data_IF_451283983630
#
_entry.id   IF_451283983630
#
_cell.length_a   1.000
_cell.length_b   1.000
_cell.length_c   1.000
_cell.angle_alpha   90.00
_cell.angle_beta   90.00
_cell.angle_gamma   90.00
#
_symmetry.space_group_name_H-M   'P 1'
#
loop_
_entity.id
_entity.type
_entity.pdbx_description
1 polymer ?
#
# COMPACT_ATOMS: atom_id res chain seq x y z
N UNK A 1 -3.61 24.77 12.83
CA UNK A 1 -2.76 25.79 12.58
C UNK A 1 -1.40 26.00 12.59
N UNK A 2 -0.82 24.92 12.39
CA UNK A 2 0.66 24.45 12.71
C UNK A 2 1.75 25.33 12.51
N UNK A 3 1.34 26.39 12.14
CA UNK A 3 2.47 27.24 12.34
C UNK A 3 3.30 27.39 10.81
N UNK A 4 3.24 26.49 10.11
CA UNK A 4 4.10 26.16 9.12
C UNK A 4 4.11 27.55 8.07
N UNK A 5 4.77 27.69 7.59
CA UNK A 5 5.33 28.97 6.38
C UNK A 5 4.29 28.53 5.21
N UNK A 6 5.51 27.45 4.70
CA UNK A 6 5.42 26.95 3.88
C UNK A 6 4.36 25.58 3.59
N UNK A 7 4.01 24.83 2.00
CA UNK A 7 3.19 23.76 2.62
C UNK A 7 3.65 22.26 2.62
N UNK A 8 3.21 21.71 2.89
CA UNK A 8 3.39 20.57 4.06
C UNK A 8 3.39 19.58 3.17
N UNK A 9 4.13 18.44 2.79
CA UNK A 9 4.71 17.16 2.39
C UNK A 9 2.96 16.30 2.48
N UNK A 10 2.47 15.28 2.10
CA UNK A 10 1.19 14.88 2.00
C UNK A 10 2.01 13.56 2.17
N UNK A 11 1.65 12.55 3.36
CA UNK A 11 1.98 10.76 3.27
C UNK A 11 0.54 10.00 3.26
N UNK A 12 -0.04 9.42 2.33
CA UNK A 12 -0.98 8.03 2.96
C UNK A 12 0.10 6.84 3.03
N UNK A 13 -0.08 6.10 3.73
CA UNK A 13 -0.21 5.04 4.75
C UNK A 13 -1.33 3.95 4.63
N UNK A 14 -0.89 3.14 3.56
CA UNK A 14 -2.39 1.97 4.04
C UNK A 14 -2.00 0.68 4.75
N UNK A 15 -2.65 0.23 5.41
CA UNK A 15 -2.99 -0.78 6.41
C UNK A 15 -2.54 -2.04 5.61
N UNK A 16 -1.82 -3.04 6.36
CA UNK A 16 -2.07 -4.41 6.03
C UNK A 16 -3.04 -5.58 6.00
N UNK A 17 -3.34 -6.80 5.88
CA UNK A 17 -4.23 -7.50 6.37
C UNK A 17 -4.07 -8.16 7.53
N UNK A 18 -5.07 -8.34 8.64
CA UNK A 18 -6.17 -8.45 8.49
C UNK A 18 -6.89 -6.23 9.15
N UNK A 19 -5.53 -5.62 8.69
CA UNK A 19 -6.06 -4.35 9.30
C UNK A 19 -6.11 -4.09 11.03
N UNK A 20 -5.49 -4.78 11.69
CA UNK A 20 -4.98 -4.99 12.61
C UNK A 20 -3.65 -3.62 13.37
N UNK A 21 -2.67 -3.63 12.12
CA UNK A 21 -1.58 -3.00 12.52
C UNK A 21 -1.75 -1.57 11.64
N UNK A 22 -1.90 -0.55 12.37
CA UNK A 22 -1.65 1.15 11.95
C UNK A 22 -0.74 2.08 11.63
N UNK A 23 0.60 1.12 11.70
CA UNK A 23 1.60 1.83 11.76
C UNK A 23 2.15 3.43 12.59
N UNK A 24 1.29 3.59 13.98
CA UNK A 24 1.07 4.77 14.34
C UNK A 24 2.56 5.52 14.99
N UNK A 25 3.46 4.40 15.14
CA UNK A 25 4.82 4.84 14.79
C UNK A 25 5.34 6.25 14.00
N UNK A 26 5.17 4.81 13.28
CA UNK A 26 5.66 5.85 11.63
C UNK A 26 4.95 7.21 11.21
N UNK A 27 3.38 6.83 11.84
CA UNK A 27 2.48 8.33 11.46
C UNK A 27 3.09 9.37 12.78
N UNK A 28 3.30 8.92 14.00
CA UNK A 28 3.88 10.05 14.95
C UNK A 28 5.04 10.54 14.20
N UNK A 29 5.98 9.77 13.65
CA UNK A 29 7.20 10.34 13.12
C UNK A 29 7.18 11.48 12.34
N UNK A 30 6.32 10.76 11.22
CA UNK A 30 6.57 12.02 9.86
C UNK A 30 5.76 13.17 10.49
N UNK A 31 4.40 12.80 10.99
CA UNK A 31 4.28 14.50 11.77
C UNK A 31 5.07 15.36 12.19
N UNK A 32 5.78 14.93 13.39
CA UNK A 32 6.71 15.35 13.76
C UNK A 32 7.86 16.38 13.21
N UNK A 33 7.68 15.85 11.47
CA UNK A 33 8.59 16.12 10.90
C UNK A 33 8.04 17.07 9.68
N UNK A 34 7.00 17.06 10.31
CA UNK A 34 6.30 18.50 9.23
C UNK A 34 5.36 18.05 8.43
N UNK A 35 5.26 16.60 8.22
CA UNK A 35 3.99 16.03 7.02
C UNK A 35 2.65 15.89 8.12
N UNK A 36 1.93 16.23 6.64
CA UNK A 36 0.78 15.56 7.05
C UNK A 36 0.33 14.03 6.50
N UNK A 37 -0.22 13.46 7.70
CA UNK A 37 -0.31 11.89 7.01
C UNK A 37 -1.48 11.46 7.12
N UNK A 38 -2.48 10.79 6.31
CA UNK A 38 -3.53 10.17 6.37
C UNK A 38 -3.32 8.41 6.40
N UNK A 39 -3.84 8.17 7.11
CA UNK A 39 -4.04 6.46 6.95
C UNK A 39 -5.46 5.67 6.76
N UNK A 40 -5.87 5.51 5.96
CA UNK A 40 -7.28 5.85 5.11
C UNK A 40 -7.67 4.17 5.74
N UNK A 41 -8.72 3.85 6.33
CA UNK A 41 -9.38 2.60 6.16
C UNK A 41 -9.78 1.90 5.71
N UNK A 42 -9.83 0.45 4.53
CA UNK A 42 -9.89 0.26 3.47
C UNK A 42 -11.68 0.29 3.93
N UNK A 43 -12.02 -0.68 2.89
CA UNK A 43 -13.33 -1.38 2.65
C UNK A 43 -13.65 -2.02 3.63
N UNK A 44 -14.86 -2.47 4.20
CA UNK A 44 -14.74 -3.69 5.45
C UNK A 44 -14.23 -3.60 6.66
N UNK A 45 -13.02 -2.74 6.71
CA UNK A 45 -11.83 -2.31 7.73
C UNK A 45 -12.28 -1.32 9.27
N UNK A 46 -12.20 -1.47 10.10
CA UNK A 46 -12.43 -0.37 11.29
C UNK A 46 -13.62 0.55 10.89
N UNK A 47 -14.98 -0.26 10.51
CA UNK A 47 -15.97 0.32 10.74
C UNK A 47 -16.43 0.98 9.15
N UNK A 48 -15.20 1.00 8.35
CA UNK A 48 -15.63 1.42 6.87
C UNK A 48 -16.43 0.42 5.85
N UNK A 49 -17.32 0.78 5.88
CA UNK A 49 -18.46 0.46 5.01
C UNK A 49 -18.25 -0.52 3.67
N UNK A 50 -18.54 -1.48 3.33
CA UNK A 50 -18.02 -2.56 1.60
C UNK A 50 -17.67 -3.47 2.40
N UNK A 51 -17.07 -4.78 1.21
CA UNK A 51 -16.19 -4.99 1.95
C UNK A 51 -14.80 -5.18 1.41
N UNK A 52 -13.73 -6.01 2.82
CA UNK A 52 -12.90 -5.92 1.91
C UNK A 52 -11.82 -7.10 0.99
N UNK A 53 -11.15 -6.10 -0.25
CA UNK A 53 -11.25 -7.34 -1.15
C UNK A 53 -9.32 -6.39 -1.60
N UNK A 54 -8.74 -7.22 -2.18
CA UNK A 54 -7.28 -6.53 -2.70
C UNK A 54 -7.78 -5.64 -3.34
N UNK A 55 -8.51 -5.53 -4.63
CA UNK A 55 -9.12 -4.73 -5.70
C UNK A 55 -9.56 -3.39 -5.14
N UNK A 56 -10.29 -3.78 -4.15
CA UNK A 56 -11.12 -2.65 -3.21
C UNK A 56 -9.92 -1.82 -2.68
N UNK A 57 -8.99 -2.45 -2.58
CA UNK A 57 -8.07 -1.76 -1.27
C UNK A 57 -6.69 -1.04 -2.04
N UNK A 58 -6.76 -1.13 -3.48
CA UNK A 58 -6.07 -0.63 -4.48
C UNK A 58 -6.92 0.69 -5.18
N UNK A 59 -8.49 0.12 -5.43
CA UNK A 59 -9.41 1.79 -5.74
C UNK A 59 -9.54 2.36 -4.06
N UNK A 60 -9.08 2.20 -3.37
CA UNK A 60 -9.11 3.39 -2.28
C UNK A 60 -8.43 3.80 -1.83
N UNK A 61 -7.11 3.32 -1.92
CA UNK A 61 -5.65 4.22 -2.09
C UNK A 61 -6.18 5.23 -3.14
N UNK A 62 -6.37 4.80 -4.50
CA UNK A 62 -6.46 5.75 -5.98
C UNK A 62 -7.17 7.13 -5.43
N UNK A 63 -8.87 6.19 -5.00
CA UNK A 63 -9.56 7.33 -4.44
C UNK A 63 -9.14 8.69 -3.45
N UNK A 64 -8.23 8.06 -2.61
CA UNK A 64 -7.75 8.53 -1.35
C UNK A 64 -6.40 9.93 -2.02
N UNK A 65 -5.58 9.31 -2.58
CA UNK A 65 -4.70 9.62 -3.60
C UNK A 65 -5.01 11.12 -4.39
N UNK A 66 -6.26 10.96 -5.16
CA UNK A 66 -6.43 11.86 -5.97
C UNK A 66 -7.39 13.22 -5.40
N UNK A 67 -7.80 12.71 -3.58
CA UNK A 67 -8.44 13.75 -2.73
C UNK A 67 -7.70 14.45 -2.32
N UNK A 68 -6.71 14.03 -2.03
CA UNK A 68 -5.28 14.53 -1.02
C UNK A 68 -4.95 15.80 -2.30
N UNK A 69 -5.12 15.97 -3.42
CA UNK A 69 -4.57 16.85 -4.35
C UNK A 69 -5.98 17.90 -4.61
N UNK A 70 -6.88 17.59 -4.12
CA UNK A 70 -7.79 18.68 -4.65
C UNK A 70 -7.30 20.00 -3.73
N UNK A 71 -8.05 21.18 -4.34
CA UNK A 71 -7.54 22.71 -3.85
C UNK A 71 -8.23 22.45 -2.29
N UNK A 72 -9.35 22.29 -2.60
CA UNK A 72 -9.90 22.03 -1.00
C UNK A 72 -9.46 21.34 0.10
N UNK A 73 -8.59 20.53 0.32
CA UNK A 73 -7.67 19.40 0.95
C UNK A 73 -6.41 20.51 1.41
N UNK A 74 -6.10 20.28 -0.08
CA UNK A 74 -4.86 21.41 -0.21
C UNK A 74 -4.56 22.95 0.81
N UNK A 75 -5.86 23.29 0.70
CA UNK A 75 -6.01 24.56 1.09
C UNK A 75 -6.33 24.20 3.09
N UNK A 76 -7.46 23.40 3.17
CA UNK A 76 -7.94 23.11 4.46
C UNK A 76 -6.78 22.60 5.31
N UNK A 77 -5.79 21.72 4.80
CA UNK A 77 -4.90 21.11 5.65
C UNK A 77 -3.16 21.99 5.11
N UNK A 78 -3.32 22.50 4.18
CA UNK A 78 -2.02 23.23 3.86
C UNK A 78 -0.76 22.17 3.43
N UNK A 79 -1.28 21.88 2.52
CA UNK A 79 -0.90 20.88 1.57
C UNK A 79 -0.14 20.99 0.41
N UNK A 80 0.86 20.27 -0.15
CA UNK A 80 1.73 20.61 -1.83
C UNK A 80 1.23 19.37 -2.47
N UNK A 81 -0.05 19.57 -3.11
CA UNK A 81 -0.45 18.56 -3.93
C UNK A 81 0.71 17.60 -5.03
N UNK A 82 1.88 18.31 -5.13
CA UNK A 82 2.91 17.61 -6.19
C UNK A 82 3.81 17.25 -4.68
N UNK A 83 3.47 17.02 -3.84
CA UNK A 83 4.37 16.83 -2.69
C UNK A 83 3.91 16.01 -1.67
N UNK A 84 3.33 14.57 -2.62
CA UNK A 84 2.54 12.98 -2.22
C UNK A 84 2.87 12.24 -2.19
N UNK A 85 3.07 11.21 -0.91
CA UNK A 85 4.37 10.07 -1.25
C UNK A 85 2.85 8.91 -0.84
N UNK A 86 3.08 7.59 -1.11
CA UNK A 86 1.97 6.89 -1.12
C UNK A 86 2.93 6.06 -0.17
N UNK A 87 2.44 4.97 0.58
CA UNK A 87 2.88 3.73 0.99
C UNK A 87 2.42 2.84 2.03
N UNK A 88 2.37 1.54 2.25
CA UNK A 88 1.75 0.50 2.95
C UNK A 88 2.68 -0.05 3.94
N UNK A 89 2.34 -0.56 4.42
CA UNK A 89 3.13 -2.57 5.16
C UNK A 89 2.16 -3.51 4.90
N UNK A 90 2.96 -4.45 4.47
CA UNK A 90 2.32 -5.85 4.06
C UNK A 90 1.58 -6.25 2.89
N UNK A 91 0.38 -6.46 2.99
CA UNK A 91 -0.69 -5.80 1.91
C UNK A 91 -1.16 -4.38 1.70
N UNK A 92 -1.04 -3.24 2.29
CA UNK A 92 -0.62 -2.03 2.21
C UNK A 92 0.43 -1.94 1.00
N UNK A 93 1.72 -2.32 1.76
CA UNK A 93 2.81 -2.28 0.40
C UNK A 93 2.33 -2.91 -0.76
N UNK A 94 1.43 -3.80 -0.84
CA UNK A 94 0.53 -4.44 -2.33
C UNK A 94 0.53 -3.25 -2.99
N UNK A 95 -1.19 -3.19 -2.43
CA UNK A 95 -1.75 -1.82 -2.34
C UNK A 95 -1.28 -0.56 -2.73
N UNK A 96 -0.14 -0.20 -3.04
CA UNK A 96 1.19 0.76 -2.95
C UNK A 96 1.42 0.42 -4.55
N UNK A 97 1.79 -0.69 -4.38
CA UNK A 97 2.52 -0.80 -5.74
C UNK A 97 1.75 -0.66 -6.81
N UNK A 98 0.52 -1.14 -6.55
CA UNK A 98 -0.45 -1.33 -8.23
C UNK A 98 -1.37 -0.25 -7.94
N UNK A 99 -1.37 0.20 -7.17
CA UNK A 99 -2.07 2.21 -7.42
C UNK A 99 -0.77 3.38 -8.31
N UNK A 100 0.04 2.72 -7.31
CA UNK A 100 1.26 3.84 -7.90
C UNK A 100 1.21 3.59 -9.80
N UNK A 101 1.35 2.07 -10.33
CA UNK A 101 1.06 2.73 -11.60
C UNK A 101 -0.12 3.48 -11.91
N UNK A 102 -1.04 4.31 -11.77
CA UNK A 102 -1.72 5.03 -12.11
C UNK A 102 -1.63 6.62 -11.34
N UNK A 103 -0.55 7.10 -10.89
CA UNK A 103 -0.34 7.55 -9.94
C UNK A 103 0.83 8.07 -10.68
N UNK A 104 1.23 8.45 -12.03
CA UNK A 104 2.85 9.20 -12.17
C UNK A 104 3.04 10.35 -11.67
N UNK A 105 2.50 10.98 -10.61
CA UNK A 105 2.62 12.51 -10.08
C UNK A 105 2.83 12.50 -8.76
N UNK A 106 2.89 10.85 -8.03
CA UNK A 106 3.44 10.86 -6.77
C UNK A 106 5.14 11.04 -6.21
N UNK A 107 5.08 11.83 -5.30
CA UNK A 107 6.59 11.89 -5.16
C UNK A 107 7.72 11.25 -4.48
N UNK A 108 6.46 9.71 -4.35
CA UNK A 108 7.71 8.64 -4.08
C UNK A 108 6.84 8.06 -3.14
N UNK A 109 7.66 6.22 -2.71
CA UNK A 109 6.73 5.40 -2.40
C UNK A 109 7.03 4.98 -1.10
N UNK A 110 6.80 4.68 -0.14
CA UNK A 110 7.51 3.86 1.30
C UNK A 110 7.11 2.74 1.06
N UNK A 111 7.36 1.42 1.60
CA UNK A 111 7.10 0.11 1.44
C UNK A 111 7.45 -0.60 2.41
N UNK A 112 7.16 -0.71 3.30
CA UNK A 112 7.10 -1.97 4.61
C UNK A 112 7.02 -3.42 4.36
N UNK A 113 7.80 -4.41 4.48
CA UNK A 113 7.81 -5.61 4.07
C UNK A 113 6.22 -5.71 3.08
N UNK A 114 6.80 -5.76 1.95
CA UNK A 114 5.36 -5.59 0.86
C UNK A 114 4.91 -6.87 0.57
N UNK A 115 3.79 -7.50 0.96
CA UNK A 115 3.21 -9.01 0.21
C UNK A 115 2.62 -8.68 -0.57
N UNK A 116 3.52 -9.55 -1.90
CA UNK A 116 2.86 -9.69 -3.55
C UNK A 116 1.83 -10.70 -3.22
N UNK A 117 0.42 -10.35 -3.30
CA UNK A 117 -0.62 -11.35 -3.15
C UNK A 117 -0.93 -12.38 -4.16
N UNK A 118 -0.36 -12.14 -5.17
CA UNK A 118 -0.42 -12.96 -6.22
C UNK A 118 0.79 -14.11 -6.27
N UNK A 119 1.59 -13.67 -5.38
CA UNK A 119 3.03 -14.62 -5.47
C UNK A 119 2.88 -16.00 -5.22
N UNK A 120 2.09 -16.26 -4.29
CA UNK A 120 2.02 -17.83 -3.81
C UNK A 120 0.84 -18.50 -4.82
N UNK A 121 0.00 -18.08 -5.43
CA UNK A 121 -0.79 -18.90 -6.37
C UNK A 121 0.29 -19.19 -7.78
N UNK A 122 0.72 -17.55 -7.91
CA UNK A 122 1.84 -18.08 -9.30
C UNK A 122 2.94 -19.24 -9.14
N UNK A 123 3.40 -19.32 -7.77
CA UNK A 123 4.54 -20.38 -7.36
C UNK A 123 3.61 -21.75 -7.48
N UNK A 124 2.10 -21.95 -7.40
CA UNK A 124 1.28 -22.81 -7.31
C UNK A 124 1.21 -23.47 -5.48
N UNK A 125 1.53 -22.79 -5.33
CA UNK A 125 1.45 -22.35 -3.74
C UNK A 125 -0.15 -21.77 -2.98
N UNK A 126 -1.34 -22.01 -3.48
CA UNK A 126 -2.30 -21.38 -3.15
C UNK A 126 -2.89 -21.61 -2.25
N UNK A 127 -2.61 -23.10 -1.64
CA UNK A 127 -3.13 -23.40 -0.06
C UNK A 127 -1.94 -22.85 1.06
N UNK A 128 -1.25 -22.40 0.80
CA UNK A 128 -0.33 -21.64 1.94
C UNK A 128 -0.78 -20.34 1.71
N UNK A 129 -1.30 -19.56 0.60
CA UNK A 129 -2.33 -18.39 0.62
C UNK A 129 -3.34 -18.42 1.39
N UNK A 130 -4.39 -19.80 1.19
CA UNK A 130 -5.39 -20.00 1.79
C UNK A 130 -5.38 -20.16 3.34
N UNK A 131 -4.39 -20.38 4.00
CA UNK A 131 -4.27 -20.76 5.49
C UNK A 131 -3.86 -19.30 5.80
N UNK A 132 -3.63 -18.16 5.11
CA UNK A 132 -3.92 -17.10 5.75
C UNK A 132 -4.92 -16.67 6.09
N UNK A 133 -5.92 -16.59 5.23
CA UNK A 133 -7.10 -16.15 5.14
C UNK A 133 -8.01 -15.95 6.69
N UNK A 134 -8.39 -17.00 7.17
CA UNK A 134 -8.72 -16.89 8.28
C UNK A 134 -8.70 -15.50 9.60
N UNK A 135 -7.43 -14.93 9.05
CA UNK A 135 -6.90 -13.52 10.51
C UNK A 135 -8.38 -12.55 9.93
N UNK A 136 -8.84 -12.59 8.58
CA UNK A 136 -9.77 -11.75 8.15
C UNK A 136 -11.22 -11.68 9.14
N UNK A 137 -11.36 -12.64 9.95
CA UNK A 137 -12.42 -12.58 10.75
C UNK A 137 -13.30 -11.70 11.26
N UNK A 138 -12.32 -10.21 11.38
CA UNK A 138 -12.69 -9.12 12.27
C UNK A 138 -13.30 -8.00 11.21
N UNK A 139 -12.72 -8.33 9.68
CA UNK A 139 -13.35 -7.32 8.46
C UNK A 139 -14.91 -7.26 8.57
N UNK A 140 -15.51 -6.61 8.26
CA UNK A 140 -16.89 -6.30 7.80
C UNK A 140 -16.81 -7.08 6.17
N UNK A 141 -17.99 -7.91 6.10
CA UNK A 141 -18.54 -8.53 4.93
C UNK A 141 -17.68 -9.08 4.46
N UNK A 142 -16.84 -9.74 5.46
CA UNK A 142 -15.39 -10.82 4.50
C UNK A 142 -15.73 -11.74 4.46
N UNK A 143 -15.80 -12.68 3.11
CA UNK A 143 -15.28 -13.77 3.21
C UNK A 143 -14.67 -14.41 2.32
N UNK A 144 -13.43 -15.51 2.44
CA UNK A 144 -12.83 -16.43 2.29
C UNK A 144 -12.45 -16.75 1.06
N UNK A 145 -13.13 -16.96 0.76
CA UNK A 145 -13.31 -17.80 -1.24
C UNK A 145 -13.86 -16.58 -1.81
N UNK A 146 -14.63 -15.34 -1.86
CA UNK A 146 -14.72 -14.51 -2.37
C UNK A 146 -13.29 -13.48 -2.14
N UNK A 147 -12.84 -13.23 -1.13
CA UNK A 147 -11.56 -12.50 -0.72
C UNK A 147 -10.24 -13.89 -1.86
N UNK A 148 -10.00 -14.80 -1.44
CA UNK A 148 -9.61 -15.48 -2.72
C UNK A 148 -9.41 -15.55 -4.01
N UNK A 149 -11.05 -15.16 -4.53
CA UNK A 149 -11.21 -15.44 -5.88
C UNK A 149 -10.77 -14.10 -6.92
N UNK A 150 -10.66 -12.88 -5.65
CA UNK A 150 -10.37 -11.45 -5.99
C UNK A 150 -8.88 -11.53 -6.36
N UNK A 151 -7.97 -12.16 -5.20
CA UNK A 151 -6.76 -11.89 -5.14
C UNK A 151 -5.88 -13.07 -6.97
N UNK A 152 -6.98 -14.14 -6.94
CA UNK A 152 -6.84 -15.26 -8.08
C UNK A 152 -7.12 -14.54 -9.55
N UNK A 153 -7.79 -14.12 -9.67
CA UNK A 153 -8.21 -13.04 -10.67
C UNK A 153 -7.47 -12.06 -11.01
N UNK A 154 -6.45 -11.95 -9.97
CA UNK A 154 -5.32 -10.28 -10.45
C UNK A 154 -3.93 -11.39 -10.82
N UNK A 155 -3.91 -12.34 -10.60
CA UNK A 155 -2.74 -12.87 -10.91
C UNK A 155 -2.11 -12.34 -12.25
N UNK A 156 -1.00 -12.20 -12.54
CA UNK A 156 -0.54 -11.53 -13.97
C UNK A 156 -1.10 -9.94 -14.23
N UNK A 157 -1.64 -9.34 -13.07
CA UNK A 157 -2.15 -7.72 -13.35
C UNK A 157 -1.41 -7.05 -11.63
N UNK A 158 -1.27 -7.77 -10.45
CA UNK A 158 -1.13 -7.61 -9.48
C UNK A 158 0.36 -8.21 -8.92
N UNK A 159 1.21 -8.45 -9.75
CA UNK A 159 2.15 -9.15 -9.77
C UNK A 159 3.29 -7.47 -9.48
N UNK A 160 3.96 -7.83 -8.51
CA UNK A 160 5.05 -6.54 -8.38
C UNK A 160 6.16 -5.74 -9.67
N UNK A 161 6.08 -7.10 -10.38
CA UNK A 161 7.34 -7.07 -11.34
C UNK A 161 6.47 -5.90 -12.60
N UNK A 162 5.57 -5.82 -12.60
CA UNK A 162 4.60 -5.68 -13.41
C UNK A 162 4.20 -3.33 -12.74
N UNK A 163 5.03 -3.48 -11.90
CA UNK A 163 5.03 -2.01 -11.35
C UNK A 163 6.71 -1.46 -11.91
N UNK A 164 7.28 -2.31 -12.40
CA UNK A 164 8.35 -1.70 -12.84
C UNK A 164 8.58 -0.54 -13.24
N UNK A 165 8.36 -0.40 -14.53
CA UNK A 165 7.63 1.14 -15.16
C UNK A 165 7.65 2.25 -14.03
N UNK A 166 6.96 2.09 -13.77
CA UNK A 166 6.17 3.07 -12.74
C UNK A 166 7.03 3.65 -11.44
N UNK A 167 7.96 2.21 -11.03
CA UNK A 167 8.60 2.77 -9.60
C UNK A 167 10.43 2.91 -10.28
N UNK A 168 10.58 2.32 -11.58
CA UNK A 168 12.35 2.66 -11.82
C UNK A 168 12.78 3.94 -11.47
N UNK A 169 11.96 5.10 -11.95
CA UNK A 169 12.59 6.49 -11.58
C UNK A 169 12.03 7.15 -10.42
N UNK A 170 11.46 6.66 -9.36
CA UNK A 170 10.66 7.39 -8.26
C UNK A 170 11.65 7.01 -7.06
N UNK A 171 11.63 8.15 -6.34
CA UNK A 171 11.93 7.79 -4.74
C UNK A 171 11.42 6.42 -4.23
N UNK A 172 12.07 5.76 -3.84
CA UNK A 172 11.50 4.41 -3.56
C UNK A 172 12.37 4.38 -2.16
N UNK A 173 11.69 4.05 -0.86
CA UNK A 173 11.93 3.87 0.45
C UNK A 173 11.21 2.58 0.14
N UNK A 174 12.13 1.37 0.87
CA UNK A 174 11.90 0.24 1.10
C UNK A 174 12.20 -0.66 1.96
N UNK A 175 11.44 -1.01 3.06
CA UNK A 175 12.14 -1.47 4.55
C UNK A 175 11.52 -3.28 4.19
N UNK A 176 12.64 -3.68 4.42
CA UNK A 176 12.37 -5.54 4.99
C UNK A 176 13.17 -6.11 5.94
N UNK A 177 11.97 -6.73 6.58
CA UNK A 177 12.39 -8.21 7.90
C UNK A 177 13.22 -9.10 7.34
N UNK A 178 14.66 -9.11 7.90
CA UNK A 178 15.14 -9.75 7.37
C UNK A 178 15.04 -11.66 7.60
N UNK A 179 14.77 -11.23 8.58
CA UNK A 179 13.76 -13.00 9.28
C UNK A 179 12.03 -13.28 9.25
N UNK A 180 11.58 -12.51 7.74
CA UNK A 180 10.13 -12.07 8.29
C UNK A 180 10.12 -13.86 7.29
N UNK A 181 9.34 -14.33 8.02
CA UNK A 181 8.71 -15.89 7.48
C UNK A 181 7.47 -16.14 6.60
N UNK A 182 6.66 -14.52 6.69
CA UNK A 182 5.45 -14.62 6.31
C UNK A 182 5.50 -13.44 5.08
N UNK A 183 5.77 -12.55 4.47
CA UNK A 183 6.71 -11.91 3.56
C UNK A 183 7.84 -12.12 3.42
N UNK A 184 8.56 -13.27 3.13
CA UNK A 184 10.22 -13.36 2.43
C UNK A 184 10.36 -12.58 1.86
N UNK A 185 11.60 -11.67 1.95
CA UNK A 185 12.58 -11.25 0.95
C UNK A 185 12.50 -11.41 -0.28
N UNK A 186 13.37 -12.77 -0.48
CA UNK A 186 13.78 -13.05 -1.41
C UNK A 186 12.64 -13.46 -2.57
N UNK A 187 11.40 -13.92 -1.98
CA UNK A 187 10.65 -14.40 -2.41
C UNK A 187 9.50 -13.23 -3.11
N UNK A 188 9.09 -12.50 -1.89
CA UNK A 188 8.03 -11.11 -2.16
C UNK A 188 8.77 -9.80 -3.08
N UNK A 189 10.05 -9.66 -2.77
CA UNK A 189 10.64 -8.23 -3.11
C UNK A 189 11.45 -8.31 -4.19
N UNK A 190 11.91 -9.12 -3.22
CA UNK A 190 13.89 -9.42 -4.29
C UNK A 190 13.40 -9.55 -5.74
N UNK A 191 12.48 -10.27 -6.61
CA UNK A 191 12.48 -10.32 -7.92
C UNK A 191 12.52 -8.67 -8.43
N UNK A 192 11.72 -7.95 -7.92
CA UNK A 192 11.20 -6.51 -8.49
C UNK A 192 12.71 -6.01 -8.45
N UNK A 193 13.06 -5.74 -7.06
CA UNK A 193 13.97 -4.99 -6.55
C UNK A 193 15.56 -5.46 -7.66
N UNK A 194 15.69 -6.56 -7.91
CA UNK A 194 17.02 -6.93 -8.78
C UNK A 194 16.28 -6.38 -9.95
N UNK A 195 15.39 -6.08 -10.44
CA UNK A 195 15.25 -5.34 -11.89
C UNK A 195 15.52 -3.77 -11.58
N UNK A 196 15.28 -3.43 -10.56
CA UNK A 196 15.55 -1.95 -10.16
C UNK A 196 17.38 -1.64 -10.16
N UNK A 197 17.53 -2.63 -9.57
CA UNK A 197 19.21 -2.86 -9.75
C UNK A 197 20.06 -2.43 -10.46
N UNK A 198 19.24 -3.67 -12.13
CA UNK A 198 19.46 -3.57 -13.40
C UNK A 198 19.23 -2.17 -14.08
N UNK A 199 18.51 -1.38 -13.55
CA UNK A 199 18.12 -0.10 -14.81
C UNK A 199 18.95 0.69 -14.38
N UNK A 200 19.53 1.50 -15.49
CA UNK A 200 21.04 2.18 -15.36
C UNK A 200 20.47 4.06 -14.84
#
# INVERSE_FOLDING_TARGET
>A
DGGYAEPRPCVILTHGYPGTARNDDLVHALRRVGCVVLTPHHRGAWGSQGNYLVSHCVEDALAVAEYVRTPEFCEKFHTDPDCVFLGGHSMGGNTTLNACRKLPWLRGLILMTPFDSTRLIRNGRPDQLRALLPAGYNLTGYDEEVFFRDIEARVGEYDFEKSFDAVKDQNLCCVEGALDTLAPLEEMFLPLWRMLEAHP
#
